data_IF_575785494188
#
_entry.id   IF_575785494188
#
_cell.length_a   1.000
_cell.length_b   1.000
_cell.length_c   1.000
_cell.angle_alpha   90.00
_cell.angle_beta   90.00
_cell.angle_gamma   90.00
#
_symmetry.space_group_name_H-M   'P 1'
#
loop_
_entity.id
_entity.type
_entity.pdbx_description
1 polymer ?
#
# COMPACT_ATOMS: atom_id res chain seq x y z
N UNK A 1 -1.70 15.89 -9.41
CA UNK A 1 -0.79 15.62 -8.49
C UNK A 1 0.21 14.36 -9.61
N UNK A 2 1.65 14.89 -9.27
CA UNK A 2 2.53 13.65 -10.03
C UNK A 2 3.01 12.89 -8.16
N UNK A 3 3.57 11.64 -8.87
CA UNK A 3 4.28 10.77 -8.66
C UNK A 3 5.17 10.28 -8.50
N UNK A 4 6.29 10.74 -7.70
CA UNK A 4 7.77 10.02 -8.05
C UNK A 4 7.32 8.44 -6.99
N UNK A 5 7.60 7.54 -7.41
CA UNK A 5 7.26 6.20 -7.10
C UNK A 5 8.40 4.79 -7.72
N UNK A 6 9.49 4.78 -6.39
CA UNK A 6 10.76 3.96 -6.29
C UNK A 6 10.64 3.01 -5.13
N UNK A 7 11.12 2.11 -5.33
CA UNK A 7 11.53 0.95 -4.60
C UNK A 7 12.12 1.54 -3.40
N UNK A 8 13.27 2.66 -3.23
CA UNK A 8 13.91 3.62 -2.37
C UNK A 8 13.56 4.49 -2.04
N UNK A 9 12.72 5.45 -1.83
CA UNK A 9 12.40 6.85 -1.71
C UNK A 9 13.67 7.83 -0.75
N UNK A 10 14.33 7.21 0.07
CA UNK A 10 15.35 8.06 1.00
C UNK A 10 16.95 7.83 -0.28
N UNK A 11 16.64 7.74 -0.77
CA UNK A 11 18.30 7.33 -2.23
C UNK A 11 18.45 8.89 -2.61
N UNK A 12 19.78 8.78 -2.91
CA UNK A 12 19.96 10.59 -2.96
C UNK A 12 19.84 10.90 -4.61
N UNK A 13 19.32 10.39 -5.32
CA UNK A 13 19.60 10.13 -6.54
C UNK A 13 17.51 10.55 -6.38
N UNK A 14 16.73 10.00 -5.99
CA UNK A 14 15.55 10.26 -6.03
C UNK A 14 15.23 11.35 -5.61
N UNK A 15 15.83 12.06 -4.07
CA UNK A 15 15.71 12.88 -3.54
C UNK A 15 15.97 14.45 -4.15
N UNK A 16 16.97 14.43 -4.85
CA UNK A 16 17.81 15.26 -5.87
C UNK A 16 16.12 15.19 -7.39
N UNK A 17 15.70 14.18 -7.21
CA UNK A 17 14.68 14.47 -8.60
C UNK A 17 13.30 15.04 -7.69
N UNK A 18 13.22 14.90 -6.46
CA UNK A 18 12.40 15.59 -6.00
C UNK A 18 12.38 17.33 -6.28
N UNK A 19 13.90 17.14 -6.19
CA UNK A 19 14.24 19.02 -5.76
C UNK A 19 13.45 19.26 -7.39
N UNK A 20 14.58 18.56 -8.20
CA UNK A 20 14.22 19.31 -9.95
C UNK A 20 12.58 19.52 -9.71
N UNK A 21 11.88 18.58 -9.79
CA UNK A 21 10.81 18.50 -9.94
C UNK A 21 9.83 19.36 -9.37
N UNK A 22 9.75 19.65 -8.02
CA UNK A 22 9.61 20.96 -7.30
C UNK A 22 9.84 22.27 -7.52
N UNK A 23 11.08 22.69 -8.08
CA UNK A 23 11.59 23.45 -9.16
C UNK A 23 11.27 23.99 -10.45
N UNK A 24 10.91 22.93 -11.12
CA UNK A 24 10.35 22.62 -12.54
C UNK A 24 8.90 23.18 -12.26
N UNK A 25 7.67 22.48 -11.45
CA UNK A 25 6.43 22.31 -11.12
C UNK A 25 6.47 23.19 -9.89
N UNK A 26 6.44 24.10 -9.88
CA UNK A 26 6.47 24.80 -8.54
C UNK A 26 4.61 24.25 -7.94
N UNK A 27 3.70 24.38 -8.67
CA UNK A 27 2.19 24.90 -8.57
C UNK A 27 1.32 23.17 -8.56
N UNK A 28 2.82 22.27 -8.65
CA UNK A 28 1.58 20.75 -9.00
C UNK A 28 2.20 20.20 -7.70
N UNK A 29 0.96 19.48 -7.29
CA UNK A 29 1.26 18.93 -5.70
C UNK A 29 2.18 17.43 -6.57
N UNK A 30 3.26 17.08 -5.63
CA UNK A 30 4.06 16.10 -5.68
C UNK A 30 3.97 15.13 -4.45
N UNK A 31 3.96 13.78 -4.91
CA UNK A 31 3.75 12.80 -4.15
C UNK A 31 5.13 11.84 -4.35
N UNK A 32 6.01 11.61 -3.16
CA UNK A 32 7.47 11.00 -3.14
C UNK A 32 7.13 9.81 -2.35
N UNK A 33 7.65 8.27 -2.59
CA UNK A 33 8.57 7.51 -2.03
C UNK A 33 8.46 6.22 -2.91
N UNK A 34 9.10 5.18 -1.88
CA UNK A 34 8.27 4.81 -0.75
C UNK A 34 9.77 4.54 0.21
N UNK A 35 8.82 5.57 1.31
CA UNK A 35 9.88 5.18 2.92
C UNK A 35 8.92 4.51 3.66
N UNK A 36 9.58 4.46 4.56
CA UNK A 36 9.29 3.53 6.04
C UNK A 36 9.87 3.77 7.33
N UNK A 37 10.77 5.23 7.22
CA UNK A 37 11.00 5.59 8.50
C UNK A 37 11.47 6.95 8.39
N UNK A 38 11.30 7.16 9.67
CA UNK A 38 11.75 9.03 10.58
C UNK A 38 12.04 9.58 9.36
N UNK A 39 13.55 9.01 9.33
CA UNK A 39 14.37 9.74 8.56
C UNK A 39 14.46 10.06 6.55
N UNK A 40 13.62 9.37 6.27
CA UNK A 40 13.36 9.07 4.93
C UNK A 40 12.08 9.70 4.89
N UNK A 41 11.06 10.12 5.26
CA UNK A 41 9.69 10.75 5.54
C UNK A 41 10.42 12.19 5.41
N UNK A 42 11.26 12.01 6.62
CA UNK A 42 11.63 13.74 7.14
C UNK A 42 12.55 14.23 5.77
N UNK A 43 13.56 13.23 5.48
CA UNK A 43 14.29 14.25 3.83
C UNK A 43 13.16 14.37 2.93
N UNK A 44 12.44 13.46 2.79
CA UNK A 44 11.61 14.41 1.88
C UNK A 44 10.14 15.12 2.01
N UNK A 45 10.04 15.76 3.41
CA UNK A 45 9.32 16.54 3.84
C UNK A 45 10.31 17.51 3.19
N UNK A 46 11.22 17.67 3.83
CA UNK A 46 12.69 18.78 3.57
C UNK A 46 12.39 19.61 2.50
N UNK A 47 12.03 18.41 1.28
CA UNK A 47 12.51 18.77 0.23
C UNK A 47 11.30 19.14 -0.40
N UNK A 48 9.85 19.53 0.00
CA UNK A 48 9.04 20.26 -0.11
C UNK A 48 8.07 19.57 -1.10
N UNK A 49 8.05 17.76 -0.72
CA UNK A 49 7.21 17.18 -1.31
C UNK A 49 5.35 17.43 -0.60
N UNK A 50 4.53 17.31 -1.37
CA UNK A 50 2.94 17.43 -0.82
C UNK A 50 2.44 16.49 -0.38
N UNK A 51 3.28 14.98 -0.19
CA UNK A 51 2.61 13.91 0.29
C UNK A 51 3.40 12.93 0.74
N UNK A 52 3.55 12.12 1.49
CA UNK A 52 4.62 10.80 1.68
C UNK A 52 4.11 10.08 1.33
N UNK A 53 4.20 8.91 0.61
CA UNK A 53 4.46 7.35 0.77
C UNK A 53 4.98 6.28 1.30
N UNK A 54 4.15 5.82 1.67
CA UNK A 54 4.69 4.77 2.95
C UNK A 54 4.65 3.67 2.93
N UNK A 55 5.94 2.42 3.00
CA UNK A 55 5.38 1.03 2.35
C UNK A 55 7.01 0.66 2.03
N UNK A 56 7.62 -0.29 2.40
CA UNK A 56 8.88 -1.22 1.78
C UNK A 56 8.60 -2.60 1.96
N UNK A 57 8.10 -3.24 0.51
CA UNK A 57 7.83 -4.49 1.13
C UNK A 57 6.81 -5.24 1.68
N UNK A 58 5.55 -4.29 1.93
CA UNK A 58 4.26 -4.71 2.41
C UNK A 58 3.00 -5.39 1.11
N UNK A 59 3.22 -5.12 -0.20
CA UNK A 59 2.64 -5.72 -1.10
C UNK A 59 2.35 -7.15 -0.77
N UNK A 60 0.78 -7.05 -1.16
CA UNK A 60 0.20 -9.02 -1.21
C UNK A 60 1.59 -9.48 -2.92
N UNK A 61 2.05 -9.11 -3.16
CA UNK A 61 2.84 -9.27 -4.82
C UNK A 61 4.37 -8.85 -4.13
N UNK A 62 4.51 -8.53 -3.34
CA UNK A 62 5.77 -8.07 -3.33
C UNK A 62 6.83 -9.13 -2.63
N UNK A 63 8.25 -9.31 -3.41
CA UNK A 63 9.18 -10.24 -2.76
C UNK A 63 10.02 -9.48 -2.09
N UNK A 64 10.21 -8.15 -1.87
CA UNK A 64 11.21 -7.16 -1.66
C UNK A 64 11.93 -7.70 -0.26
N UNK A 65 11.13 -8.10 0.72
CA UNK A 65 11.86 -8.22 1.96
C UNK A 65 12.79 -9.77 1.87
N UNK A 66 11.86 -10.78 1.25
CA UNK A 66 12.60 -12.03 0.78
C UNK A 66 13.73 -12.14 0.36
N UNK A 67 14.18 -11.36 -1.00
CA UNK A 67 14.95 -11.26 -1.83
C UNK A 67 15.73 -10.57 -1.20
N UNK A 68 15.80 -9.34 -0.79
CA UNK A 68 16.58 -8.48 -0.44
C UNK A 68 16.49 -8.84 0.97
N UNK A 69 16.12 -9.20 1.66
CA UNK A 69 15.65 -8.88 3.22
C UNK A 69 16.00 -7.74 4.37
N UNK A 70 15.21 -6.45 3.09
CA UNK A 70 15.01 -4.88 3.71
C UNK A 70 13.02 -4.71 4.25
N UNK A 71 13.26 -4.40 4.93
CA UNK A 71 11.59 -3.89 5.27
C UNK A 71 11.26 -3.27 6.21
N UNK A 72 10.39 -3.22 7.02
CA UNK A 72 9.79 -2.15 8.02
C UNK A 72 8.17 -3.30 8.49
N UNK A 73 7.93 -3.57 9.36
CA UNK A 73 6.19 -4.24 9.56
C UNK A 73 5.31 -2.53 9.33
N UNK A 74 4.25 -2.64 8.29
CA UNK A 74 4.05 -1.17 8.00
C UNK A 74 3.02 -0.57 9.05
N UNK A 75 2.59 -1.12 10.09
CA UNK A 75 2.09 -0.27 10.91
C UNK A 75 3.27 1.04 11.65
N UNK A 76 3.99 0.11 12.03
CA UNK A 76 5.62 0.87 12.20
C UNK A 76 6.23 1.87 11.39
N UNK A 77 5.96 1.53 10.54
CA UNK A 77 6.73 2.23 9.30
C UNK A 77 5.90 3.61 9.18
N UNK A 78 4.70 3.77 9.18
CA UNK A 78 3.38 4.18 8.96
C UNK A 78 3.50 5.43 10.30
N UNK A 79 3.49 4.73 11.53
CA UNK A 79 3.85 6.16 13.11
C UNK A 79 5.23 6.16 12.93
N UNK A 80 6.44 5.61 12.21
CA UNK A 80 7.55 6.17 12.36
C UNK A 80 7.79 7.80 11.07
N UNK A 81 6.95 7.62 9.94
CA UNK A 81 7.04 8.29 9.11
C UNK A 81 5.81 9.12 9.27
N UNK A 82 4.97 9.33 10.13
CA UNK A 82 3.94 10.32 10.44
C UNK A 82 5.09 11.11 11.69
N UNK A 83 5.62 10.56 12.53
CA UNK A 83 6.30 11.62 13.37
C UNK A 83 7.40 11.97 12.50
N UNK A 84 8.31 11.67 11.19
CA UNK A 84 9.10 12.46 10.67
C UNK A 84 8.52 13.61 9.74
N UNK A 85 7.45 13.61 9.31
CA UNK A 85 7.11 14.73 8.68
C UNK A 85 6.84 15.66 9.59
N UNK A 86 6.19 15.71 11.05
CA UNK A 86 5.76 16.44 11.99
C UNK A 86 4.53 17.52 11.73
N UNK A 87 3.54 16.84 10.57
CA UNK A 87 2.61 16.64 10.27
C UNK A 87 2.56 18.19 9.10
N UNK A 88 3.60 18.28 8.99
CA UNK A 88 3.75 19.22 7.23
C UNK A 88 3.27 18.82 6.13
N UNK A 89 3.12 17.81 5.95
CA UNK A 89 2.62 17.08 4.66
C UNK A 89 1.94 15.78 4.96
N UNK A 90 0.45 15.24 4.15
CA UNK A 90 0.02 14.01 4.82
C UNK A 90 0.94 12.81 4.17
N UNK A 91 0.52 11.69 5.16
CA UNK A 91 1.04 10.45 4.95
C UNK A 91 0.27 9.51 4.26
N UNK A 92 1.05 8.53 2.95
CA UNK A 92 -0.08 7.74 2.47
C UNK A 92 0.48 6.43 2.89
N UNK A 93 -0.64 5.60 3.29
CA UNK A 93 -0.18 4.08 3.87
C UNK A 93 -0.25 3.47 2.59
N UNK A 94 0.96 2.91 2.32
CA UNK A 94 0.91 1.73 0.89
C UNK A 94 1.04 0.36 0.73
N UNK A 95 0.27 -0.40 0.96
CA UNK A 95 0.54 -1.82 0.50
C UNK A 95 0.33 -2.23 1.72
N UNK A 96 0.10 -3.89 2.01
CA UNK A 96 -0.33 -4.51 3.06
C UNK A 96 -1.80 -4.74 3.78
N UNK A 97 -2.47 -3.74 2.93
CA UNK A 97 -3.63 -3.92 3.54
C UNK A 97 -4.86 -5.00 2.47
N UNK A 98 -5.65 -5.74 3.77
CA UNK A 98 -6.12 -6.96 3.64
C UNK A 98 -8.04 -7.28 3.40
N UNK A 99 -7.80 -6.32 4.68
CA UNK A 99 -9.10 -6.38 4.93
C UNK A 99 -9.36 -4.44 5.16
N UNK A 100 -11.16 -4.14 5.51
CA UNK A 100 -11.18 -2.81 6.43
C UNK A 100 -10.87 -2.23 7.61
N UNK A 101 -10.78 -3.45 8.35
CA UNK A 101 -9.94 -2.83 9.56
C UNK A 101 -8.57 -2.63 8.95
N UNK A 102 -8.03 -3.25 8.35
CA UNK A 102 -6.30 -2.69 7.72
C UNK A 102 -6.48 -1.30 7.82
N UNK A 103 -7.69 -0.90 6.81
CA UNK A 103 -7.55 0.41 6.45
C UNK A 103 -8.05 1.65 7.69
N UNK A 104 -8.49 1.20 8.89
CA UNK A 104 -8.95 1.54 10.00
C UNK A 104 -7.15 1.65 10.98
N UNK A 105 -6.51 0.73 10.75
CA UNK A 105 -5.42 0.77 11.58
C UNK A 105 -5.09 1.65 11.02
N UNK A 106 -4.47 1.60 9.26
CA UNK A 106 -3.60 2.35 8.83
C UNK A 106 -3.97 4.00 9.10
N UNK A 107 -4.84 4.67 9.33
CA UNK A 107 -5.53 5.79 9.48
C UNK A 107 -5.64 5.95 10.98
N UNK A 108 -5.89 5.26 11.64
CA UNK A 108 -5.38 5.15 13.30
C UNK A 108 -3.90 5.45 13.69
N UNK A 109 -3.54 4.68 12.84
CA UNK A 109 -1.89 5.27 13.39
C UNK A 109 -1.57 6.02 13.03
N UNK A 110 -1.99 7.40 11.78
CA UNK A 110 -1.53 8.64 11.61
C UNK A 110 -1.89 8.88 9.92
N UNK A 111 -2.00 7.88 8.72
CA UNK A 111 -2.23 7.99 7.91
C UNK A 111 -3.28 8.78 7.17
N UNK A 112 -3.06 9.47 6.73
CA UNK A 112 -4.17 10.28 5.74
C UNK A 112 -4.95 9.67 4.61
N UNK A 113 -4.53 8.66 4.08
CA UNK A 113 -4.72 8.03 2.92
C UNK A 113 -4.51 6.17 2.64
N UNK A 114 -4.99 5.37 2.27
CA UNK A 114 -4.43 4.01 1.88
C UNK A 114 -4.17 4.27 0.39
N UNK A 115 -2.80 3.49 -0.09
CA UNK A 115 -2.98 2.98 -1.51
C UNK A 115 -3.55 1.41 -1.16
N UNK A 116 -4.13 0.94 -2.39
CA UNK A 116 -4.30 -0.25 -2.20
C UNK A 116 -4.30 -0.81 -3.93
N UNK A 117 -3.32 -1.92 -3.99
CA UNK A 117 -3.46 -2.79 -5.49
C UNK A 117 -4.41 -4.02 -5.66
N UNK A 118 -3.75 -5.22 -4.55
CA UNK A 118 -4.82 -6.15 -4.39
C UNK A 118 -6.73 -5.81 -4.19
N UNK A 119 -6.77 -5.34 -3.47
CA UNK A 119 -8.38 -4.87 -3.02
C UNK A 119 -8.89 -4.59 -4.26
N UNK A 120 -8.35 -3.71 -5.18
CA UNK A 120 -9.09 -3.06 -6.75
C UNK A 120 -8.47 -3.97 -7.67
N UNK A 121 -7.58 -4.72 -7.74
CA UNK A 121 -7.05 -5.94 -8.75
C UNK A 121 -8.45 -6.60 -9.43
N UNK A 122 -8.78 -7.29 -8.72
CA UNK A 122 -9.61 -8.29 -9.41
C UNK A 122 -11.36 -7.45 -9.78
N UNK A 123 -10.84 -5.85 -9.89
CA UNK A 123 -12.72 -5.50 -9.87
C UNK A 123 -12.90 -5.48 -11.67
N UNK A 124 -13.67 -5.21 -11.55
CA UNK A 124 -14.45 -4.48 -13.39
C UNK A 124 -13.39 -4.26 -14.17
N UNK A 125 -13.11 -2.48 -13.68
CA UNK A 125 -12.69 -1.73 -13.98
C UNK A 125 -11.14 -1.32 -13.77
N UNK A 126 -10.53 -2.42 -13.09
CA UNK A 126 -8.91 -2.63 -13.55
C UNK A 126 -8.66 -3.30 -15.08
N UNK A 127 -7.52 -2.94 -15.04
CA UNK A 127 -6.83 -3.56 -16.67
C UNK A 127 -6.74 -4.87 -16.75
N UNK A 128 -6.80 -5.57 -18.25
CA UNK A 128 -6.90 -7.24 -17.92
C UNK A 128 -8.51 -7.73 -18.14
N UNK A 129 -8.97 -8.74 -18.84
CA UNK A 129 -9.91 -8.88 -19.30
C UNK A 129 -10.09 -10.37 -18.29
N UNK A 130 -10.50 -10.42 -17.89
CA UNK A 130 -11.47 -11.55 -16.63
C UNK A 130 -11.33 -13.07 -17.39
N UNK A 131 -10.88 -14.35 -17.11
CA UNK A 131 -11.00 -15.38 -17.29
C UNK A 131 -11.52 -16.19 -16.51
N UNK A 132 -12.25 -17.33 -16.90
CA UNK A 132 -12.72 -18.50 -16.47
C UNK A 132 -11.08 -19.93 -15.90
N UNK A 133 -11.71 -20.15 -14.67
CA UNK A 133 -10.78 -21.69 -14.25
C UNK A 133 -11.49 -22.12 -13.26
N UNK A 134 -11.48 -23.51 -13.61
CA UNK A 134 -12.55 -24.40 -12.55
C UNK A 134 -13.72 -23.68 -11.86
N UNK A 135 -14.99 -23.40 -13.13
CA UNK A 135 -15.95 -22.37 -13.02
C UNK A 135 -15.52 -21.30 -11.88
N UNK A 136 -14.22 -20.23 -11.90
CA UNK A 136 -14.56 -19.13 -11.25
C UNK A 136 -14.27 -18.36 -11.88
N UNK A 137 -14.17 -16.99 -11.93
CA UNK A 137 -13.56 -15.90 -12.39
C UNK A 137 -12.54 -15.34 -12.39
N UNK A 138 -11.55 -15.19 -12.60
CA UNK A 138 -10.53 -14.16 -12.12
C UNK A 138 -10.10 -13.31 -12.87
N UNK A 139 -9.23 -12.56 -12.38
CA UNK A 139 -8.03 -11.40 -13.28
C UNK A 139 -6.90 -11.81 -12.67
N UNK A 140 -6.16 -11.33 -13.77
CA UNK A 140 -4.29 -11.10 -13.42
C UNK A 140 -4.36 -10.30 -12.78
N UNK A 141 -2.74 -10.19 -11.58
CA UNK A 141 -2.27 -9.06 -11.19
C UNK A 141 -0.58 -9.46 -10.67
N UNK A 142 0.44 -8.16 -11.09
CA UNK A 142 1.52 -8.53 -10.76
C UNK A 142 2.05 -7.14 -10.27
N UNK A 143 3.21 -8.08 -9.78
CA UNK A 143 3.69 -6.49 -8.53
C UNK A 143 4.45 -5.82 -9.64
N UNK A 144 5.28 -4.43 -9.88
CA UNK A 144 5.51 -4.18 -11.01
C UNK A 144 7.21 -4.05 -10.69
N UNK A 145 7.42 -5.25 -9.16
CA UNK A 145 8.76 -5.88 -9.70
C UNK A 145 8.70 -7.14 -10.03
N UNK A 146 7.91 -8.11 -10.95
CA UNK A 146 7.77 -8.91 -11.72
C UNK A 146 8.55 -8.89 -13.07
N UNK A 147 9.09 -9.80 -13.70
CA UNK A 147 9.77 -10.03 -14.84
C UNK A 147 8.78 -9.20 -15.67
N UNK A 148 7.37 -9.88 -16.24
CA UNK A 148 6.55 -9.45 -17.10
C UNK A 148 6.38 -7.45 -16.98
N UNK A 149 6.07 -7.29 -15.87
CA UNK A 149 6.11 -5.88 -15.52
C UNK A 149 7.57 -5.32 -15.70
N UNK A 150 8.74 -5.84 -15.34
CA UNK A 150 9.90 -4.83 -15.49
C UNK A 150 10.42 -4.71 -16.73
N UNK A 151 10.24 -5.83 -17.69
CA UNK A 151 10.24 -5.89 -18.97
C UNK A 151 9.55 -5.21 -19.86
N UNK A 152 8.06 -4.73 -19.33
CA UNK A 152 7.58 -3.15 -20.27
C UNK A 152 7.51 -1.91 -19.82
N UNK A 153 8.92 -1.85 -18.67
CA UNK A 153 9.70 -0.87 -18.04
C UNK A 153 9.56 0.19 -16.93
N UNK A 154 9.25 -0.58 -15.66
CA UNK A 154 9.74 -0.87 -14.26
C UNK A 154 10.60 -1.29 -13.63
N UNK A 155 11.74 -1.63 -14.12
CA UNK A 155 12.84 -1.94 -14.36
C UNK A 155 13.59 -0.86 -13.14
N UNK A 156 13.80 0.52 -13.54
CA UNK A 156 14.01 1.65 -13.20
C UNK A 156 13.56 1.50 -11.61
N UNK A 157 12.96 1.52 -11.37
CA UNK A 157 12.07 1.58 -10.33
C UNK A 157 12.72 0.86 -9.01
N UNK A 158 13.47 -0.43 -9.56
CA UNK A 158 14.25 -1.17 -8.81
C UNK A 158 15.47 -1.52 -8.97
N UNK A 159 16.07 0.34 -9.43
CA UNK A 159 17.82 0.19 -9.59
C UNK A 159 17.99 -0.99 -10.72
N UNK A 160 17.31 -1.17 -11.63
CA UNK A 160 18.18 -2.48 -12.82
C UNK A 160 17.45 -1.78 -14.06
N UNK A 161 18.97 -2.07 -14.72
CA UNK A 161 19.27 -1.52 -16.00
C UNK A 161 18.51 -2.51 -16.83
N UNK A 162 17.61 -1.87 -17.77
CA UNK A 162 17.20 -2.76 -18.91
C UNK A 162 17.80 -3.10 -19.70
N UNK A 163 18.95 -2.35 -19.81
CA UNK A 163 20.34 -2.34 -21.34
C UNK A 163 20.54 -3.79 -20.96
N UNK A 164 20.74 -4.63 -19.61
CA UNK A 164 21.71 -5.72 -19.40
C UNK A 164 20.90 -7.14 -19.62
N UNK A 165 19.91 -6.72 -20.43
CA UNK A 165 18.98 -8.05 -20.73
C UNK A 165 18.49 -8.44 -19.78
N UNK A 166 17.15 -8.66 -20.34
CA UNK A 166 15.88 -9.37 -19.19
C UNK A 166 16.42 -10.29 -18.43
N UNK A 167 17.76 -11.83 -19.11
CA UNK A 167 18.25 -13.12 -18.44
C UNK A 167 18.55 -12.38 -16.64
N UNK A 168 19.17 -10.98 -16.65
CA UNK A 168 20.05 -10.85 -15.69
C UNK A 168 18.96 -10.04 -14.30
N UNK A 169 17.59 -9.91 -14.73
CA UNK A 169 17.06 -8.99 -13.87
C UNK A 169 16.48 -10.22 -12.48
N UNK A 170 16.52 -9.49 -11.58
CA UNK A 170 16.29 -10.04 -10.07
C UNK A 170 15.03 -9.65 -9.86
N UNK A 171 13.88 -10.42 -9.64
CA UNK A 171 12.47 -9.83 -9.47
C UNK A 171 12.10 -9.41 -8.23
N UNK A 172 11.37 -8.55 -7.57
CA UNK A 172 11.27 -8.37 -6.00
C UNK A 172 9.63 -8.48 -6.19
N UNK A 173 8.85 -9.10 -7.30
CA UNK A 173 7.81 -9.46 -7.53
C UNK A 173 7.19 -10.65 -8.07
N UNK A 174 5.92 -10.81 -8.03
CA UNK A 174 5.51 -12.18 -8.45
C UNK A 174 4.25 -11.79 -9.41
N UNK A 175 3.78 -12.60 -10.21
CA UNK A 175 2.54 -12.28 -10.63
C UNK A 175 1.54 -13.76 -10.19
N UNK A 176 0.10 -13.38 -10.28
CA UNK A 176 -0.89 -14.21 -9.69
C UNK A 176 -2.12 -13.46 -10.39
N UNK A 177 -3.44 -14.52 -10.11
CA UNK A 177 -4.31 -14.53 -9.92
C UNK A 177 -5.45 -13.94 -8.74
N UNK A 178 -6.19 -12.87 -8.94
CA UNK A 178 -7.07 -13.10 -7.81
C UNK A 178 -8.44 -13.31 -8.26
N UNK A 179 -9.48 -13.26 -8.10
CA UNK A 179 -11.21 -13.73 -7.85
C UNK A 179 -11.42 -11.99 -8.29
N UNK A 180 -12.41 -12.27 -9.40
CA UNK A 180 -13.21 -11.60 -9.69
C UNK A 180 -14.33 -10.85 -9.09
N UNK A 181 -14.15 -9.46 -8.50
CA UNK A 181 -15.14 -8.99 -7.36
C UNK A 181 -16.13 -7.71 -7.87
N UNK A 182 -16.67 -8.10 -8.87
CA UNK A 182 -17.51 -6.70 -9.81
C UNK A 182 -17.06 -5.53 -9.81
N UNK A 183 -18.14 -4.72 -9.55
CA UNK A 183 -17.75 -3.16 -9.65
C UNK A 183 -16.69 -2.70 -8.66
N UNK A 184 -16.20 -1.88 -9.33
CA UNK A 184 -15.31 -1.23 -8.29
C UNK A 184 -16.03 -0.50 -7.17
N UNK A 185 -17.54 -0.08 -7.12
CA UNK A 185 -18.09 0.73 -6.43
C UNK A 185 -18.24 -0.15 -4.97
N UNK A 186 -19.04 -1.69 -5.41
CA UNK A 186 -19.09 -2.66 -4.73
C UNK A 186 -18.19 -2.86 -3.36
N UNK A 187 -16.49 -2.99 -3.96
CA UNK A 187 -15.60 -2.92 -3.16
C UNK A 187 -16.20 -1.60 -2.36
N UNK A 188 -15.60 -0.32 -2.81
CA UNK A 188 -15.51 0.79 -1.95
C UNK A 188 -16.17 1.04 -0.95
N UNK A 189 -17.59 0.35 -1.37
CA UNK A 189 -19.04 0.45 -0.26
C UNK A 189 -18.42 -0.17 0.84
N UNK A 190 -18.18 -1.63 0.68
CA UNK A 190 -17.31 -2.68 1.48
C UNK A 190 -16.46 -2.03 2.64
N UNK A 191 -15.41 -1.32 2.11
CA UNK A 191 -14.54 -0.52 2.55
C UNK A 191 -14.80 0.88 3.33
N UNK A 192 -15.61 1.44 3.01
CA UNK A 192 -15.90 2.69 3.54
C UNK A 192 -17.32 2.36 4.30
N UNK A 193 -17.88 1.49 4.36
CA UNK A 193 -18.61 0.32 5.85
C UNK A 193 -17.91 0.08 7.18
N UNK A 194 -16.70 -0.43 6.70
CA UNK A 194 -15.84 -1.04 7.91
C UNK A 194 -15.14 0.08 8.18
N UNK A 195 -14.68 1.06 7.64
CA UNK A 195 -14.15 2.37 8.28
C UNK A 195 -14.91 3.34 9.19
N UNK A 196 -16.46 3.55 8.88
CA UNK A 196 -17.27 3.82 9.31
C UNK A 196 -17.52 3.25 11.16
N UNK A 197 -17.65 1.64 10.30
CA UNK A 197 -17.84 0.93 12.17
C UNK A 197 -16.76 1.23 12.85
N UNK A 198 -15.69 1.01 12.39
CA UNK A 198 -14.12 1.30 12.85
C UNK A 198 -14.04 2.87 13.95
N UNK A 199 -14.24 3.50 12.99
CA UNK A 199 -14.59 4.94 13.52
C UNK A 199 -15.83 5.12 14.82
N UNK A 200 -17.06 4.35 14.71
CA UNK A 200 -17.77 4.19 15.47
C UNK A 200 -17.58 3.83 16.62
N UNK A 201 -16.06 3.26 17.17
CA UNK A 201 -16.04 1.81 17.82
C UNK A 201 -15.19 2.72 18.80
N UNK A 202 -14.43 3.69 17.72
CA UNK A 202 -13.15 4.60 18.02
C UNK A 202 -13.81 5.76 18.70
N UNK A 203 -14.90 6.09 19.21
CA UNK A 203 -15.96 7.43 19.19
C UNK A 203 -14.85 8.55 18.03
N UNK A 204 -14.55 8.52 16.90
CA UNK A 204 -14.39 9.31 16.51
C UNK A 204 -15.53 9.76 15.19
N UNK A 205 -15.62 10.94 15.44
CA UNK A 205 -16.15 11.87 14.32
C UNK A 205 -15.99 12.08 13.42
N UNK A 206 -14.82 12.42 12.64
CA UNK A 206 -13.70 12.41 11.85
C UNK A 206 -12.23 11.75 11.87
N UNK A 207 -12.14 11.91 10.51
CA UNK A 207 -10.62 10.99 10.34
C UNK A 207 -9.62 11.89 11.10
N UNK A 208 -9.49 12.85 11.37
CA UNK A 208 -8.62 13.82 12.08
C UNK A 208 -8.66 13.43 13.87
N UNK A 209 -9.57 13.03 14.04
CA UNK A 209 -10.14 12.54 15.25
C UNK A 209 -9.78 11.16 15.64
N UNK A 210 -9.74 10.41 14.43
CA UNK A 210 -9.60 9.09 14.37
C UNK A 210 -7.79 8.81 14.62
N UNK A 211 -7.26 9.64 13.86
CA UNK A 211 -5.68 9.62 13.83
C UNK A 211 -4.90 9.95 15.25
N UNK A 212 -5.63 10.94 15.87
CA UNK A 212 -5.11 11.52 17.12
C UNK A 212 -5.61 11.14 18.50
N UNK A 213 -6.76 10.55 18.62
CA UNK A 213 -7.50 9.91 19.51
C UNK A 213 -7.27 8.23 19.79
N UNK A 214 -7.28 7.51 18.84
CA UNK A 214 -7.56 6.17 18.68
C UNK A 214 -6.06 5.54 19.52
N UNK A 215 -6.43 4.18 20.14
CA UNK A 215 -5.37 3.62 20.80
C UNK A 215 -5.59 2.40 20.48
N UNK A 216 -3.98 1.71 20.51
CA UNK A 216 -4.12 0.12 19.69
C UNK A 216 -3.69 -0.45 20.96
N UNK A 217 -3.87 -1.80 21.31
CA UNK A 217 -3.79 -2.81 21.93
C UNK A 217 -2.84 -3.79 21.05
N UNK A 218 -1.52 -4.09 21.35
CA UNK A 218 -0.65 -5.65 21.29
C UNK A 218 -1.30 -6.45 21.31
N UNK A 219 -1.80 -7.87 20.44
CA UNK A 219 -2.05 -8.82 20.78
C UNK A 219 -0.94 -9.61 19.96
N UNK A 220 -1.33 -11.09 20.53
CA UNK A 220 -0.77 -12.45 19.96
C UNK A 220 -1.17 -13.23 19.13
N UNK A 221 -0.40 -13.97 18.50
CA UNK A 221 -1.02 -14.87 17.42
C UNK A 221 -2.40 -15.68 17.49
N UNK A 222 -2.23 -16.09 19.16
CA UNK A 222 -3.66 -16.16 19.95
C UNK A 222 -4.60 -15.26 19.61
N UNK A 223 -4.63 -13.81 20.13
CA UNK A 223 -5.27 -12.85 19.68
C UNK A 223 -5.57 -13.13 18.51
N UNK A 224 -4.77 -13.10 17.30
CA UNK A 224 -4.83 -12.48 15.75
C UNK A 224 -6.00 -13.69 15.51
N UNK A 225 -6.04 -15.06 15.65
CA UNK A 225 -6.91 -16.17 15.37
C UNK A 225 -8.02 -15.72 16.40
N UNK A 226 -8.19 -15.51 17.48
CA UNK A 226 -9.47 -15.04 18.09
C UNK A 226 -10.23 -14.13 17.48
N UNK A 227 -9.91 -13.41 16.90
CA UNK A 227 -9.95 -12.26 16.04
C UNK A 227 -10.69 -12.79 14.48
N UNK A 228 -10.64 -13.62 14.20
CA UNK A 228 -10.83 -13.90 12.94
C UNK A 228 -11.93 -14.89 13.48
N UNK A 229 -13.24 -15.40 12.54
CA UNK A 229 -14.02 -16.62 13.02
C UNK A 229 -13.52 -17.43 13.14
N UNK A 230 -13.52 -18.65 14.44
CA UNK A 230 -13.00 -19.93 14.51
C UNK A 230 -13.95 -20.46 15.01
N UNK A 231 -13.66 -21.91 14.99
CA UNK A 231 -14.54 -22.97 15.61
C UNK A 231 -15.89 -23.55 15.07
N UNK A 232 -15.83 -22.95 13.49
CA UNK A 232 -17.10 -22.78 12.66
C UNK A 232 -16.96 -23.48 11.33
N UNK A 233 -17.88 -23.46 10.87
CA UNK A 233 -17.68 -23.53 8.90
C UNK A 233 -18.33 -23.00 8.43
N UNK A 234 -17.83 -22.23 7.61
CA UNK A 234 -18.52 -21.14 6.78
C UNK A 234 -19.11 -21.48 5.41
N UNK A 235 -20.09 -21.17 5.48
CA UNK A 235 -21.38 -21.78 4.62
C UNK A 235 -21.65 -20.81 3.29
N UNK A 236 -21.69 -19.57 4.23
CA UNK A 236 -21.61 -18.52 2.59
C UNK A 236 -20.30 -17.21 3.01
N UNK A 237 -20.21 -17.23 1.63
CA UNK A 237 -19.12 -15.90 1.87
C UNK A 237 -19.48 -14.68 2.33
N UNK A 238 -18.94 -13.62 3.17
CA UNK A 238 -19.49 -12.58 3.34
C UNK A 238 -18.91 -11.42 2.62
N UNK A 239 -19.65 -10.28 1.72
CA UNK A 239 -18.75 -9.52 0.36
C UNK A 239 -17.85 -8.90 1.13
N UNK A 240 -17.04 -8.67 2.73
CA UNK A 240 -16.13 -7.50 3.43
C UNK A 240 -15.12 -8.63 4.14
N UNK A 241 -15.58 -10.21 3.92
CA UNK A 241 -14.57 -11.29 4.63
C UNK A 241 -14.23 -12.49 3.79
N UNK A 242 -13.09 -12.65 3.55
CA UNK A 242 -12.41 -13.86 2.86
C UNK A 242 -11.10 -14.56 3.64
N UNK A 243 -11.04 -15.52 3.83
CA UNK A 243 -9.71 -16.01 4.22
C UNK A 243 -8.70 -16.64 3.43
#
# INVERSE_FOLDING_TARGET
>A
FLVIDTAHGHSEGVLQAVARTKEAFPDQDLIAGNVGTFDGAKALADRGVDAVKVGVGPGSICTTRVVTGVGLPQLTAIMDAVDGVEGRVPVIADGGIRYSGDVVKALAAGAHSVMMGSMFAGTEESPGEAFLLEGRRFKIVRGMGSLSAMEEGSADRYFQDAEDGVKKLVPEGIEARVPYKGPVTDTVFQLVGGLRSGMGYCGAGSLDELRTSARFVRITSGGLRESHPHDVTITREAPNYTL
#
